data_IF_175101640478
#
_entry.id   IF_175101640478
#
_cell.length_a   1.000
_cell.length_b   1.000
_cell.length_c   1.000
_cell.angle_alpha   90.00
_cell.angle_beta   90.00
_cell.angle_gamma   90.00
#
_symmetry.space_group_name_H-M   'P 1'
#
loop_
_entity.id
_entity.type
_entity.pdbx_description
1 polymer ?
#
# COMPACT_ATOMS: atom_id res chain seq x y z
N UNK A 1 -12.70 -13.99 20.41
CA UNK A 1 -13.33 -14.04 19.01
C UNK A 1 -11.64 -14.44 18.29
N UNK A 2 -11.55 -15.55 17.56
CA UNK A 2 -10.33 -16.05 17.05
C UNK A 2 -9.29 -15.17 15.83
N UNK A 3 -8.61 -14.18 16.91
CA UNK A 3 -7.47 -13.54 16.24
C UNK A 3 -6.77 -14.06 14.84
N UNK A 4 -6.53 -14.93 14.79
CA UNK A 4 -6.47 -15.71 13.88
C UNK A 4 -6.72 -16.02 12.53
N UNK A 5 -8.09 -15.85 12.49
CA UNK A 5 -9.26 -15.80 11.47
C UNK A 5 -9.64 -14.02 11.05
N UNK A 6 -9.59 -13.15 11.99
CA UNK A 6 -9.61 -11.84 11.83
C UNK A 6 -8.50 -10.96 11.06
N UNK A 7 -7.01 -11.09 11.64
CA UNK A 7 -6.22 -10.36 11.10
C UNK A 7 -5.60 -10.67 9.70
N UNK A 8 -5.77 -11.83 9.05
CA UNK A 8 -5.89 -12.43 7.91
C UNK A 8 -6.94 -11.59 6.64
N UNK A 9 -8.30 -11.61 6.94
CA UNK A 9 -9.17 -10.90 6.50
C UNK A 9 -8.58 -9.23 6.42
N UNK A 10 -8.52 -8.77 7.63
CA UNK A 10 -8.22 -7.43 7.84
C UNK A 10 -7.03 -6.90 6.99
N UNK A 11 -6.12 -7.90 6.75
CA UNK A 11 -5.09 -7.38 5.95
C UNK A 11 -4.68 -7.24 4.30
N UNK A 12 -5.83 -8.40 3.93
CA UNK A 12 -6.67 -8.05 2.70
C UNK A 12 -6.90 -7.22 2.53
N UNK A 13 -7.95 -6.34 3.05
CA UNK A 13 -8.82 -5.50 3.36
C UNK A 13 -7.88 -4.48 2.95
N UNK A 14 -6.86 -4.09 4.33
CA UNK A 14 -5.92 -2.89 3.78
C UNK A 14 -4.67 -2.84 2.87
N UNK A 15 -4.64 -4.03 2.43
CA UNK A 15 -4.21 -4.34 1.20
C UNK A 15 -4.94 -3.73 0.13
N UNK A 16 -6.25 -4.52 0.04
CA UNK A 16 -6.85 -3.82 -1.31
C UNK A 16 -7.26 -2.17 -1.39
N UNK A 17 -7.29 -1.75 -0.32
CA UNK A 17 -7.62 -0.17 0.55
C UNK A 17 -6.61 0.33 -0.12
N UNK A 18 -4.95 0.18 0.32
CA UNK A 18 -3.78 0.73 -0.46
C UNK A 18 -3.68 0.53 -2.07
N UNK A 19 -3.98 -0.02 -2.23
CA UNK A 19 -3.68 -0.79 -3.94
C UNK A 19 -4.78 0.88 -4.38
N UNK A 20 -6.21 0.35 -4.04
CA UNK A 20 -7.33 1.73 -4.56
C UNK A 20 -7.34 2.95 -4.35
N UNK A 21 -6.49 3.07 -2.86
CA UNK A 21 -5.67 4.29 -2.84
C UNK A 21 -5.17 5.11 -3.34
N UNK A 22 -3.95 4.14 -4.09
CA UNK A 22 -2.76 4.41 -4.89
C UNK A 22 -3.18 4.40 -6.38
N UNK A 23 -3.84 3.44 -6.38
CA UNK A 23 -4.62 3.60 -8.23
C UNK A 23 -5.51 4.86 -8.11
N UNK A 24 -5.79 5.39 -7.50
CA UNK A 24 -7.04 6.25 -7.48
C UNK A 24 -6.62 7.79 -8.56
N UNK A 25 -5.43 8.10 -8.30
CA UNK A 25 -5.67 9.16 -9.63
C UNK A 25 -5.52 8.82 -11.04
N UNK A 26 -5.12 7.02 -11.50
CA UNK A 26 -4.91 6.89 -12.66
C UNK A 26 -6.61 6.68 -12.50
N UNK A 27 -7.30 6.34 -12.33
CA UNK A 27 -8.95 6.32 -12.17
C UNK A 27 -9.63 7.63 -12.17
N UNK A 28 -9.05 8.64 -11.96
CA UNK A 28 -10.18 9.85 -11.85
C UNK A 28 -9.37 11.18 -12.59
N UNK A 29 -7.80 11.25 -13.25
CA UNK A 29 -7.62 11.82 -13.75
C UNK A 29 -7.70 11.99 -15.27
N UNK A 30 -8.24 12.79 -15.97
CA UNK A 30 -8.57 12.31 -17.35
C UNK A 30 -7.14 13.50 -18.32
N UNK A 31 -6.36 13.12 -19.05
CA UNK A 31 -5.97 14.18 -20.00
C UNK A 31 -4.72 14.86 -19.70
N UNK A 32 -3.82 14.30 -18.43
CA UNK A 32 -3.06 14.34 -17.95
C UNK A 32 -1.62 13.30 -17.55
N UNK A 33 -1.36 12.43 -18.77
CA UNK A 33 -0.80 11.31 -18.37
C UNK A 33 0.69 11.76 -18.51
N UNK A 34 1.29 12.52 -18.84
CA UNK A 34 2.72 12.87 -18.60
C UNK A 34 2.78 13.35 -16.54
N UNK A 35 1.92 14.39 -16.85
CA UNK A 35 1.93 14.43 -15.36
C UNK A 35 1.75 13.54 -14.01
N UNK A 36 0.89 12.38 -14.92
CA UNK A 36 0.58 11.17 -13.98
C UNK A 36 2.17 10.43 -14.22
N UNK A 37 2.74 10.04 -15.24
CA UNK A 37 4.02 9.56 -15.03
C UNK A 37 5.04 10.07 -13.96
N UNK A 38 5.20 11.31 -14.07
CA UNK A 38 6.65 12.23 -13.49
C UNK A 38 5.74 11.99 -12.02
N UNK A 39 4.78 12.04 -11.27
CA UNK A 39 3.83 11.57 -9.91
C UNK A 39 4.00 10.50 -9.84
N UNK A 40 3.92 9.32 -10.54
CA UNK A 40 3.89 7.68 -9.62
C UNK A 40 5.44 7.54 -9.89
N UNK A 41 6.04 8.06 -10.99
CA UNK A 41 7.46 7.84 -11.24
C UNK A 41 8.61 9.01 -10.26
N UNK A 42 8.11 9.48 -8.78
CA UNK A 42 8.77 9.78 -8.39
C UNK A 42 9.90 9.58 -7.11
N UNK A 43 11.00 8.99 -7.06
CA UNK A 43 11.82 8.71 -6.35
C UNK A 43 12.60 7.42 -6.83
N UNK A 44 13.11 6.50 -6.08
CA UNK A 44 13.44 5.24 -6.44
C UNK A 44 12.73 4.11 -6.36
N UNK A 45 11.55 4.31 -5.53
CA UNK A 45 10.59 3.21 -6.08
C UNK A 45 9.05 4.28 -6.16
N UNK A 46 8.88 4.03 -7.21
CA UNK A 46 7.54 4.76 -8.05
C UNK A 46 6.20 3.79 -7.09
N UNK A 47 5.25 4.80 -7.06
CA UNK A 47 4.43 4.55 -6.66
C UNK A 47 3.67 2.85 -7.17
N UNK A 48 3.58 3.01 -8.51
CA UNK A 48 3.27 1.95 -9.57
C UNK A 48 3.39 0.07 -8.86
N UNK A 49 4.95 0.49 -8.01
CA UNK A 49 6.05 -0.69 -7.39
C UNK A 49 4.89 -1.09 -5.93
N UNK A 50 4.49 0.24 -5.40
CA UNK A 50 3.87 0.00 -4.00
C UNK A 50 2.04 -0.76 -4.47
N UNK A 51 1.55 0.08 -5.52
CA UNK A 51 0.30 -0.78 -5.49
C UNK A 51 0.81 -2.24 -6.09
N UNK A 52 1.31 -2.83 -6.83
CA UNK A 52 1.80 -3.85 -6.92
C UNK A 52 2.17 -4.77 -5.93
N UNK A 53 3.08 -4.18 -5.03
CA UNK A 53 3.17 -5.52 -3.65
C UNK A 53 1.83 -5.27 -2.96
N UNK A 54 0.61 -4.22 -3.08
CA UNK A 54 -0.22 -4.01 -2.15
C UNK A 54 -1.09 -4.86 -2.55
N UNK A 55 -1.42 -4.91 -4.43
CA UNK A 55 -2.05 -6.21 -4.95
C UNK A 55 -1.35 -7.80 -4.49
N UNK A 56 -0.82 -7.98 -4.99
CA UNK A 56 -0.03 -9.22 -4.10
C UNK A 56 -0.25 -9.65 -2.57
N UNK A 57 -0.08 -8.16 -1.93
CA UNK A 57 -0.79 -8.46 -0.52
C UNK A 57 -1.83 -9.12 -0.24
N UNK A 58 -2.61 -8.85 -0.68
CA UNK A 58 -4.26 -9.36 -1.00
C UNK A 58 -3.92 -10.41 -1.03
N UNK A 59 -3.62 -11.23 -1.94
CA UNK A 59 -3.23 -12.86 -2.03
C UNK A 59 -2.40 -13.09 -0.97
N UNK A 60 -1.58 -12.46 -0.54
CA UNK A 60 -0.54 -13.17 0.19
C UNK A 60 -1.62 -13.37 1.80
N UNK A 61 -2.12 -12.43 2.33
CA UNK A 61 -3.30 -12.37 3.13
C UNK A 61 -4.41 -13.32 3.15
N UNK A 62 -5.10 -13.56 1.68
CA UNK A 62 -5.84 -14.49 1.54
C UNK A 62 -5.53 -15.72 1.44
N UNK A 63 -4.32 -16.02 0.98
CA UNK A 63 -3.50 -17.02 1.30
C UNK A 63 -3.24 -17.59 3.03
N UNK A 64 -2.40 -16.92 3.73
CA UNK A 64 -2.61 -16.98 4.62
C UNK A 64 -3.94 -17.37 5.60
N UNK A 65 -5.31 -16.91 4.82
CA UNK A 65 -6.35 -17.57 6.03
C UNK A 65 -6.62 -18.80 5.54
N UNK A 66 -6.18 -19.54 4.12
CA UNK A 66 -6.41 -21.20 3.50
C UNK A 66 -5.47 -21.47 4.49
N UNK A 67 -4.54 -21.30 5.05
CA UNK A 67 -3.45 -22.06 5.32
C UNK A 67 -2.97 -22.64 4.07
N UNK A 68 -2.52 -22.14 3.15
CA UNK A 68 -1.38 -22.31 2.03
C UNK A 68 -0.49 -22.54 2.13
N UNK A 69 0.47 -21.82 3.26
CA UNK A 69 1.91 -21.98 3.33
C UNK A 69 1.77 -22.05 5.06
N UNK A 70 3.05 -22.23 5.25
CA UNK A 70 3.56 -22.54 6.70
C UNK A 70 3.90 -21.10 7.19
N UNK A 71 2.45 -21.54 8.68
CA UNK A 71 2.13 -19.79 9.12
C UNK A 71 3.38 -19.06 9.94
N UNK A 72 4.68 -19.61 10.03
CA UNK A 72 5.70 -18.97 10.22
C UNK A 72 6.62 -17.84 9.28
N UNK A 73 6.41 -18.74 8.11
CA UNK A 73 7.32 -18.31 6.36
C UNK A 73 6.24 -17.01 6.36
N UNK A 74 4.73 -17.39 6.06
CA UNK A 74 3.89 -16.61 6.15
C UNK A 74 4.02 -14.93 6.48
N UNK A 75 4.16 -15.24 8.36
CA UNK A 75 4.11 -14.12 8.90
C UNK A 75 5.74 -13.55 8.41
N UNK A 76 6.51 -14.21 8.46
CA UNK A 76 7.69 -13.44 8.03
C UNK A 76 7.67 -12.11 6.47
N UNK A 77 6.98 -13.06 5.64
CA UNK A 77 6.32 -12.91 4.10
C UNK A 77 5.52 -11.53 4.82
N UNK A 78 4.63 -11.49 5.28
CA UNK A 78 3.44 -10.36 5.74
C UNK A 78 4.20 -8.85 6.32
N UNK A 79 5.60 -9.47 7.04
CA UNK A 79 5.87 -8.38 7.83
C UNK A 79 6.99 -7.70 7.32
N UNK A 80 7.66 -8.29 6.33
CA UNK A 80 8.54 -7.57 5.11
C UNK A 80 8.08 -6.67 4.48
N UNK A 81 6.27 -7.25 3.63
CA UNK A 81 5.16 -6.80 2.84
C UNK A 81 5.03 -5.67 3.73
N UNK A 82 5.09 -5.13 4.63
CA UNK A 82 3.78 -4.27 5.25
C UNK A 82 5.27 -3.34 5.89
N UNK A 83 6.29 -3.77 6.29
CA UNK A 83 7.40 -2.46 5.87
C UNK A 83 8.35 -2.31 4.40
N UNK A 84 8.15 -3.01 3.30
CA UNK A 84 7.95 -2.35 1.72
C UNK A 84 7.41 -1.63 1.75
N UNK A 85 6.15 -1.84 1.97
CA UNK A 85 5.07 -0.85 1.58
C UNK A 85 4.85 0.89 2.50
N UNK A 86 5.21 0.90 3.57
CA UNK A 86 5.68 1.88 4.32
C UNK A 86 6.76 2.54 3.81
N UNK A 87 8.00 1.66 3.83
CA UNK A 87 8.67 2.46 3.47
C UNK A 87 9.39 2.98 2.19
N UNK A 88 8.86 2.18 0.94
CA UNK A 88 8.57 2.35 -0.45
C UNK A 88 7.55 3.66 -0.53
N UNK A 89 6.00 3.98 0.33
CA UNK A 89 5.09 5.02 -0.13
C UNK A 89 5.80 5.96 0.82
N UNK A 90 6.24 6.14 2.18
CA UNK A 90 7.69 7.31 2.82
C UNK A 90 8.44 7.97 1.74
N UNK A 91 9.30 6.65 0.84
CA UNK A 91 10.08 6.87 0.22
C UNK A 91 9.59 8.36 -1.49
N UNK A 92 8.63 7.30 -1.82
CA UNK A 92 8.17 8.06 -2.89
C UNK A 92 7.26 9.79 -2.47
N UNK A 93 6.53 9.69 -1.05
CA UNK A 93 5.97 11.26 -1.15
C UNK A 93 7.02 11.98 -0.41
N UNK A 94 8.25 11.67 -0.18
CA UNK A 94 9.43 12.31 -0.02
C UNK A 94 10.19 12.44 -1.12
N UNK A 95 9.68 12.16 -2.20
CA UNK A 95 10.59 12.37 -3.46
C UNK A 95 9.76 13.17 -4.86
N UNK A 96 8.21 13.34 -4.16
CA UNK A 96 7.36 14.01 -4.97
C UNK A 96 7.78 15.44 -5.20
N UNK A 97 8.55 15.98 -6.37
CA UNK A 97 8.43 17.14 -6.52
C UNK A 97 7.14 18.18 -6.85
N UNK A 98 7.62 19.33 -5.56
CA UNK A 98 6.35 20.17 -5.18
C UNK A 98 5.95 21.16 -6.34
N UNK A 99 6.57 21.03 -7.87
CA UNK A 99 6.42 21.73 -8.86
C UNK A 99 5.18 21.07 -9.80
N UNK A 100 5.22 19.69 -9.49
CA UNK A 100 4.98 18.42 -10.47
C UNK A 100 3.53 18.62 -9.09
N UNK A 101 3.57 18.25 -8.26
CA UNK A 101 2.33 18.46 -7.54
C UNK A 101 1.01 19.66 -7.76
N UNK A 102 1.87 20.75 -7.94
CA UNK A 102 1.05 21.76 -7.85
C UNK A 102 1.01 22.38 -9.30
N UNK A 103 1.62 21.54 -10.37
CA UNK A 103 0.92 21.50 -11.54
C UNK A 103 0.16 21.24 -12.14
N UNK A 104 -0.86 20.15 -11.09
CA UNK A 104 -2.15 19.97 -11.35
C UNK A 104 -3.29 20.74 -11.52
N UNK A 105 -4.50 20.98 -12.39
CA UNK A 105 -5.22 21.71 -12.47
C UNK A 105 -6.17 21.86 -11.26
N UNK A 106 -6.78 22.87 -10.59
CA UNK A 106 -7.38 22.71 -9.56
C UNK A 106 -8.38 22.20 -8.92
N UNK A 107 -9.19 21.27 -10.23
CA UNK A 107 -10.13 20.25 -9.31
C UNK A 107 -9.52 19.10 -8.92
N UNK A 108 -8.31 19.07 -9.35
CA UNK A 108 -6.77 17.81 -8.58
C UNK A 108 -6.83 17.95 -7.49
N UNK A 109 -6.88 19.04 -6.49
CA UNK A 109 -6.33 19.95 -5.76
C UNK A 109 -6.22 18.47 -4.04
N UNK A 110 -7.12 17.86 -4.53
CA UNK A 110 -7.56 16.13 -3.48
C UNK A 110 -5.80 15.18 -3.62
N UNK A 111 -4.97 15.63 -4.53
CA UNK A 111 -3.45 15.31 -5.00
C UNK A 111 -3.05 15.83 -3.29
N UNK A 112 -2.90 17.03 -2.80
CA UNK A 112 -2.51 17.09 -1.79
C UNK A 112 -2.48 16.31 -0.65
N UNK A 113 -3.37 15.80 -0.52
CA UNK A 113 -3.87 14.63 0.71
C UNK A 113 -3.53 13.17 -0.01
N UNK A 114 -3.01 12.92 -1.33
CA UNK A 114 -3.09 11.78 -1.74
C UNK A 114 -2.05 10.76 -1.21
N UNK A 115 -0.65 11.39 -1.10
CA UNK A 115 0.62 10.87 -0.64
C UNK A 115 0.25 10.25 0.96
N UNK A 116 -0.08 11.30 1.85
CA UNK A 116 -0.07 11.12 3.19
C UNK A 116 -1.47 9.67 3.25
N UNK A 117 -2.24 9.88 2.41
CA UNK A 117 -3.22 8.89 2.77
C UNK A 117 -2.71 7.18 2.10
N UNK A 118 -2.10 7.04 1.04
CA UNK A 118 -1.49 5.57 0.80
C UNK A 118 -0.60 5.54 1.78
N UNK A 119 0.10 6.48 2.63
CA UNK A 119 1.41 6.30 3.89
C UNK A 119 0.52 5.25 4.86
N UNK A 120 -0.72 6.07 5.23
CA UNK A 120 -1.50 6.11 6.56
C UNK A 120 -2.25 4.38 5.81
N UNK A 121 -2.22 4.06 4.77
CA UNK A 121 -2.81 3.03 4.17
C UNK A 121 -1.86 1.69 4.27
N UNK A 122 -0.59 1.95 3.77
CA UNK A 122 0.70 1.02 4.01
C UNK A 122 0.75 0.82 5.91
N UNK A 123 0.57 1.94 6.44
CA UNK A 123 0.88 1.96 8.03
C UNK A 123 -0.13 0.32 8.62
N UNK A 124 -1.07 0.30 7.94
CA UNK A 124 -2.28 -0.30 8.18
C UNK A 124 -2.09 -1.56 8.13
N UNK A 125 -1.40 -1.70 6.89
CA UNK A 125 -0.81 -3.63 6.54
C UNK A 125 0.25 -3.66 7.14
N UNK A 126 1.17 -2.92 7.55
CA UNK A 126 2.36 -3.13 8.66
C UNK A 126 2.03 -3.52 10.19
N UNK A 127 0.62 -2.72 10.11
CA UNK A 127 0.33 -3.24 11.52
C UNK A 127 -0.58 -4.78 11.90
N UNK A 128 -1.40 -4.71 10.71
CA UNK A 128 -2.20 -6.28 10.50
C UNK A 128 -1.19 -7.54 9.98
N UNK A 129 -0.19 -7.40 9.83
CA UNK A 129 0.79 -8.25 9.44
C UNK A 129 1.86 -8.56 10.51
N UNK A 130 2.07 -7.58 11.32
CA UNK A 130 2.74 -7.26 12.89
C UNK A 130 1.69 -7.76 13.62
N UNK A 131 0.69 -7.81 13.63
CA UNK A 131 -0.14 -8.45 14.21
C UNK A 131 -0.65 -10.18 14.07
N UNK A 132 -0.87 -10.27 12.85
CA UNK A 132 -0.56 -11.99 12.63
C UNK A 132 0.47 -12.52 12.73
N UNK A 133 1.81 -11.90 12.45
CA UNK A 133 3.41 -12.59 13.19
C UNK A 133 3.28 -13.09 14.53
N UNK A 134 2.67 -11.71 15.26
CA UNK A 134 2.36 -12.12 17.03
C UNK A 134 1.33 -13.32 17.32
N UNK A 135 0.53 -13.45 16.74
CA UNK A 135 -0.25 -14.52 16.73
C UNK A 135 0.24 -15.92 16.21
N UNK A 136 0.94 -15.71 15.38
CA UNK A 136 1.61 -17.10 15.13
C UNK A 136 2.78 -17.43 16.12
N UNK A 137 3.52 -16.63 16.68
CA UNK A 137 4.84 -16.72 17.75
C UNK A 137 4.15 -17.17 18.64
N UNK A 138 3.04 -16.98 19.32
CA UNK A 138 2.16 -16.71 20.89
C UNK A 138 1.39 -18.31 20.43
#
# INVERSE_FOLDING_TARGET
MNVRHLAPRAGALACLATAVAGAAPFLLIDGHAELLGDYYGAGPVGLTTIVLFAAVGVVAFASAERGNVDPVTMAGGLVVLGVVLVVGSALWWLAIDETVLYSFPREYRWLEWHPPVVVAASIAVAIVGGGYARAVLE
#
